data_IF_160527928017
#
_entry.id   IF_160527928017
#
_cell.length_a   1.000
_cell.length_b   1.000
_cell.length_c   1.000
_cell.angle_alpha   90.00
_cell.angle_beta   90.00
_cell.angle_gamma   90.00
#
_symmetry.space_group_name_H-M   'P 1'
#
loop_
_entity.id
_entity.type
_entity.pdbx_description
1 polymer ?
#
# COMPACT_ATOMS: atom_id res chain seq x y z
N UNK A 1 -0.76 17.93 -13.04
CA UNK A 1 -0.64 17.01 -11.83
C UNK A 1 -1.49 17.75 -11.00
N UNK A 2 -1.94 16.70 -10.54
CA UNK A 2 -2.83 17.19 -8.63
C UNK A 2 -2.47 15.53 -7.79
N UNK A 3 -1.84 15.99 -6.34
CA UNK A 3 -1.99 15.23 -5.71
C UNK A 3 -2.52 15.47 -4.48
N UNK A 4 -2.80 14.36 -3.62
CA UNK A 4 -4.09 14.07 -2.61
C UNK A 4 -3.16 13.46 -1.86
N UNK A 5 -3.06 13.54 -0.35
CA UNK A 5 -2.90 12.18 0.86
C UNK A 5 -3.42 12.68 1.67
N UNK A 6 -4.06 11.89 2.91
CA UNK A 6 -4.81 12.39 4.09
C UNK A 6 -4.57 11.33 5.20
N UNK A 7 -4.31 11.53 5.81
CA UNK A 7 -3.67 10.83 7.20
C UNK A 7 -5.01 11.72 8.25
N UNK A 8 -5.12 10.77 9.58
CA UNK A 8 -5.79 11.33 10.74
C UNK A 8 -5.58 12.49 11.41
N UNK A 9 -4.24 12.76 11.05
CA UNK A 9 -3.57 13.86 11.86
C UNK A 9 -2.70 14.65 11.12
N UNK A 10 -3.26 14.53 9.39
CA UNK A 10 -2.80 15.71 8.28
C UNK A 10 -2.81 15.40 7.01
N UNK A 11 -2.91 16.19 6.42
CA UNK A 11 -3.18 16.28 4.73
C UNK A 11 -2.07 17.07 4.21
N UNK A 12 -1.87 16.37 2.71
CA UNK A 12 -0.95 16.89 1.96
C UNK A 12 -2.10 17.12 0.54
N UNK A 13 -1.51 18.30 -0.05
CA UNK A 13 -2.37 18.68 -1.46
C UNK A 13 -1.06 19.41 -2.36
N UNK A 14 -0.66 18.94 -3.38
CA UNK A 14 0.00 19.40 -4.29
C UNK A 14 -0.96 19.21 -5.40
N UNK A 15 -0.47 20.82 -6.21
CA UNK A 15 -0.76 21.11 -7.71
C UNK A 15 0.88 21.07 -8.25
N UNK A 16 0.23 21.21 -10.20
CA UNK A 16 1.43 22.02 -10.77
C UNK A 16 2.69 20.70 -10.94
N UNK A 17 3.39 20.96 -11.94
CA UNK A 17 4.68 20.18 -11.98
C UNK A 17 5.53 21.28 -12.44
N UNK A 18 6.54 21.46 -11.60
CA UNK A 18 7.84 22.44 -11.90
C UNK A 18 9.07 20.93 -12.39
N UNK A 19 9.00 20.20 -11.76
CA UNK A 19 10.02 18.87 -12.27
C UNK A 19 9.25 17.85 -11.84
N UNK A 20 9.45 16.74 -13.27
CA UNK A 20 8.74 15.47 -13.15
C UNK A 20 10.14 14.23 -13.34
N UNK A 21 10.02 13.28 -12.31
CA UNK A 21 10.94 12.16 -12.37
C UNK A 21 10.20 10.56 -12.62
N UNK A 22 10.93 9.98 -13.91
CA UNK A 22 10.70 8.38 -13.87
C UNK A 22 11.77 7.67 -13.43
N UNK A 23 12.76 8.05 -12.54
CA UNK A 23 13.69 7.59 -12.02
C UNK A 23 14.06 8.17 -10.71
N UNK A 24 14.28 7.13 -9.49
CA UNK A 24 14.58 7.49 -8.25
C UNK A 24 15.75 7.95 -8.19
N UNK A 25 17.04 7.77 -8.66
CA UNK A 25 18.21 8.36 -8.52
C UNK A 25 18.26 9.83 -8.86
N UNK A 26 17.37 10.12 -9.71
CA UNK A 26 17.11 11.66 -10.62
C UNK A 26 16.28 12.36 -9.08
N UNK A 27 15.08 11.75 -8.74
CA UNK A 27 14.47 12.79 -7.99
C UNK A 27 15.47 12.75 -6.61
N UNK A 28 15.61 11.62 -5.93
CA UNK A 28 17.06 11.84 -4.87
C UNK A 28 17.86 12.53 -5.09
N UNK A 29 18.94 12.72 -6.23
CA UNK A 29 19.95 13.92 -6.50
C UNK A 29 19.18 15.05 -6.71
N UNK A 30 18.32 15.53 -6.99
CA UNK A 30 17.15 16.65 -6.95
C UNK A 30 17.01 17.24 -5.35
N UNK A 31 16.45 16.14 -4.91
CA UNK A 31 16.84 16.47 -3.24
C UNK A 31 17.62 16.74 -2.58
N UNK A 32 19.00 16.17 -2.39
CA UNK A 32 19.99 16.48 -2.15
C UNK A 32 21.03 17.65 -2.41
N UNK A 33 21.15 18.18 -3.84
CA UNK A 33 21.20 19.06 -4.38
C UNK A 33 20.56 20.55 -4.33
N UNK A 34 19.14 20.31 -3.95
CA UNK A 34 18.64 21.33 -3.31
C UNK A 34 17.47 22.30 -4.68
N UNK A 35 18.01 21.11 -6.16
CA UNK A 35 17.29 21.22 -7.05
C UNK A 35 15.44 21.15 -7.19
N UNK A 36 15.38 20.17 -6.22
CA UNK A 36 13.66 20.14 -5.38
C UNK A 36 13.80 20.34 -4.19
N UNK A 37 12.76 20.77 -3.91
CA UNK A 37 12.53 21.19 -2.23
C UNK A 37 11.55 20.53 -1.79
N UNK A 38 10.59 19.11 -2.80
CA UNK A 38 9.65 18.53 -2.10
C UNK A 38 9.40 18.10 -3.22
N UNK A 39 9.13 16.62 -2.49
CA UNK A 39 9.04 15.73 -4.03
C UNK A 39 7.11 14.40 -3.56
N UNK A 40 6.56 14.78 -4.29
CA UNK A 40 5.10 14.48 -3.91
C UNK A 40 5.22 13.11 -5.07
N UNK A 41 4.26 11.91 -4.70
CA UNK A 41 3.81 11.16 -5.95
C UNK A 41 4.11 9.20 -5.39
N UNK A 42 4.14 8.75 -6.70
CA UNK A 42 4.10 7.21 -6.25
C UNK A 42 5.99 6.46 -6.70
N UNK A 43 5.60 5.27 -5.79
CA UNK A 43 7.26 4.70 -6.39
C UNK A 43 6.55 3.30 -6.44
N UNK A 44 6.84 2.24 -7.68
CA UNK A 44 6.27 0.88 -8.27
C UNK A 44 6.61 -0.15 -7.13
N UNK A 45 5.75 -1.15 -7.54
CA UNK A 45 6.29 -2.72 -6.88
C UNK A 45 7.62 -2.98 -7.15
N UNK A 46 8.61 -2.54 -8.05
CA UNK A 46 9.54 -2.96 -8.44
C UNK A 46 10.21 -1.41 -9.02
N UNK A 47 10.79 -1.02 -7.03
CA UNK A 47 11.83 0.19 -7.40
C UNK A 47 12.67 0.67 -8.20
N UNK A 48 13.28 -0.37 -8.52
CA UNK A 48 14.02 -0.15 -9.85
C UNK A 48 13.89 0.57 -11.57
N UNK A 49 12.38 0.14 -11.58
CA UNK A 49 12.22 0.42 -12.62
C UNK A 49 11.29 1.63 -13.10
N UNK A 50 10.75 1.90 -11.87
CA UNK A 50 9.84 3.41 -12.44
C UNK A 50 9.49 4.01 -11.17
N UNK A 51 9.43 5.65 -10.67
CA UNK A 51 8.69 6.26 -10.30
C UNK A 51 7.80 7.19 -11.00
N UNK A 52 6.74 7.76 -10.07
CA UNK A 52 6.10 9.06 -10.56
C UNK A 52 6.26 10.00 -9.49
N UNK A 53 7.15 10.71 -9.68
CA UNK A 53 8.05 11.60 -9.12
C UNK A 53 7.94 13.13 -9.31
N UNK A 54 7.00 13.60 -8.76
CA UNK A 54 7.34 15.00 -9.39
C UNK A 54 7.64 16.53 -7.56
N UNK A 55 8.42 17.12 -8.19
CA UNK A 55 8.22 18.94 -7.29
C UNK A 55 6.77 19.31 -7.96
N UNK A 56 6.26 20.07 -7.28
CA UNK A 56 5.22 20.54 -7.62
C UNK A 56 5.19 21.80 -7.50
N UNK A 57 4.23 22.67 -8.12
CA UNK A 57 4.38 24.26 -8.15
C UNK A 57 3.69 25.00 -6.77
N UNK A 58 2.60 24.28 -6.01
CA UNK A 58 2.42 24.12 -4.90
C UNK A 58 2.29 23.19 -4.05
N UNK A 59 2.47 23.16 -2.43
CA UNK A 59 2.30 22.55 -1.83
C UNK A 59 1.74 22.95 -0.29
N UNK A 60 0.78 21.94 0.15
CA UNK A 60 0.17 22.47 1.30
C UNK A 60 0.01 21.66 2.26
N UNK A 61 0.41 21.54 3.67
CA UNK A 61 0.43 20.45 4.22
C UNK A 61 -0.39 21.02 5.71
N UNK A 62 -1.44 19.85 5.96
CA UNK A 62 -2.27 20.52 6.98
C UNK A 62 -2.44 19.50 8.54
N UNK A 63 -2.35 19.81 9.32
CA UNK A 63 -2.19 19.49 10.94
C UNK A 63 -3.89 18.96 10.95
N UNK A 64 -4.20 18.40 9.76
CA UNK A 64 -5.15 17.41 10.22
C UNK A 64 -5.83 17.12 8.70
N UNK A 65 -6.90 15.95 8.73
CA UNK A 65 -7.15 15.51 7.53
C UNK A 65 -7.81 16.64 6.66
N UNK A 66 -7.54 15.72 5.36
CA UNK A 66 -8.60 16.13 4.31
C UNK A 66 -9.82 16.16 4.94
N UNK A 67 -10.64 18.30 4.07
CA UNK A 67 -11.75 17.58 3.99
C UNK A 67 -12.93 17.49 3.07
N UNK A 68 -13.16 15.96 2.97
CA UNK A 68 -13.87 15.72 1.32
C UNK A 68 -14.84 16.49 0.59
N UNK A 69 -14.66 16.71 -0.35
CA UNK A 69 -15.77 17.46 -1.02
C UNK A 69 -16.96 16.28 -1.40
N UNK A 70 -17.93 16.97 -1.32
CA UNK A 70 -19.33 15.52 -1.80
C UNK A 70 -19.59 15.53 -2.93
N UNK A 71 -19.25 14.63 -3.77
CA UNK A 71 -19.59 14.38 -5.57
C UNK A 71 -20.02 12.96 -5.29
N UNK A 72 -20.91 13.02 -6.57
CA UNK A 72 -21.58 12.10 -7.14
C UNK A 72 -20.64 10.70 -8.46
N UNK A 73 -20.19 9.63 -7.76
CA UNK A 73 -19.15 8.89 -8.24
C UNK A 73 -20.49 8.17 -9.89
N UNK A 74 -19.83 7.90 -10.72
CA UNK A 74 -20.45 7.67 -12.20
C UNK A 74 -20.80 6.10 -11.85
N UNK A 75 -21.53 5.46 -12.80
CA UNK A 75 -22.13 3.69 -11.91
C UNK A 75 -20.80 2.81 -12.71
N UNK A 76 -20.93 1.84 -11.76
CA UNK A 76 -19.86 1.39 -12.45
C UNK A 76 -19.84 -0.52 -12.11
N UNK A 77 -19.59 -1.43 -13.30
CA UNK A 77 -19.52 -2.78 -13.32
C UNK A 77 -18.15 -3.35 -13.54
N UNK A 78 -18.38 -4.53 -12.67
CA UNK A 78 -17.13 -5.71 -13.02
C UNK A 78 -17.13 -5.81 -14.26
N UNK A 79 -15.93 -5.76 -15.10
CA UNK A 79 -16.12 -6.35 -16.26
C UNK A 79 -15.05 -7.45 -15.86
N UNK A 80 -14.60 -7.62 -15.84
CA UNK A 80 -13.53 -8.77 -15.32
C UNK A 80 -12.95 -9.16 -14.27
N UNK A 81 -12.44 -10.57 -13.78
CA UNK A 81 -11.56 -10.66 -12.33
C UNK A 81 -10.18 -11.60 -13.41
N UNK A 82 -8.92 -11.14 -12.67
CA UNK A 82 -7.82 -11.63 -13.35
C UNK A 82 -6.86 -11.92 -11.80
N UNK A 83 -6.13 -13.38 -12.07
CA UNK A 83 -7.23 -14.60 -12.35
C UNK A 83 -8.67 -14.45 -11.96
N UNK A 84 -9.24 -15.18 -12.39
CA UNK A 84 -10.91 -15.59 -11.72
C UNK A 84 -10.36 -16.58 -10.49
N UNK A 85 -11.20 -16.51 -9.91
CA UNK A 85 -10.96 -17.27 -8.77
C UNK A 85 -10.89 -18.39 -8.35
N UNK A 86 -11.53 -19.43 -9.40
CA UNK A 86 -10.87 -20.76 -9.55
C UNK A 86 -9.62 -20.76 -9.31
N UNK A 87 -9.10 -20.03 -10.62
CA UNK A 87 -7.39 -19.92 -11.14
C UNK A 87 -6.94 -19.43 -9.76
N UNK A 88 -7.33 -18.52 -8.87
CA UNK A 88 -6.43 -17.97 -7.60
C UNK A 88 -6.07 -18.63 -6.86
N UNK A 89 -7.24 -19.75 -6.42
CA UNK A 89 -7.46 -20.84 -5.48
C UNK A 89 -6.40 -21.97 -5.96
N UNK A 90 -6.29 -22.44 -7.14
CA UNK A 90 -5.17 -23.21 -7.88
C UNK A 90 -3.77 -22.56 -7.84
N UNK A 91 -3.37 -21.41 -7.51
CA UNK A 91 -2.17 -20.74 -7.42
C UNK A 91 -1.79 -20.63 -6.17
N UNK A 92 -2.84 -20.33 -4.96
CA UNK A 92 -2.18 -20.57 -3.68
C UNK A 92 -1.98 -21.72 -3.24
N UNK A 93 -2.82 -22.80 -4.24
CA UNK A 93 -2.33 -24.51 -3.88
C UNK A 93 -0.97 -24.66 -4.29
N UNK A 94 -0.45 -24.10 -5.36
CA UNK A 94 0.82 -24.02 -5.64
C UNK A 94 2.03 -23.47 -4.87
N UNK A 95 1.35 -22.23 -4.16
CA UNK A 95 2.50 -21.59 -3.45
C UNK A 95 2.36 -22.80 -2.09
N UNK A 96 1.36 -23.35 -1.85
CA UNK A 96 1.72 -24.30 -0.62
C UNK A 96 2.19 -25.30 -0.66
N UNK A 97 2.05 -25.98 -1.77
CA UNK A 97 3.03 -26.89 -2.49
C UNK A 97 4.36 -26.66 -2.15
N UNK A 98 5.03 -25.41 -2.48
CA UNK A 98 6.52 -24.67 -2.02
C UNK A 98 6.88 -24.36 -0.97
N UNK A 99 5.74 -23.79 -0.41
CA UNK A 99 5.84 -23.45 1.49
C UNK A 99 6.25 -24.52 2.13
N UNK A 100 5.57 -26.08 1.53
CA UNK A 100 5.37 -26.90 2.79
C UNK A 100 6.45 -27.84 2.34
N UNK A 101 7.02 -27.64 1.07
CA UNK A 101 8.02 -28.91 0.62
C UNK A 101 9.22 -28.85 1.84
N UNK A 102 9.75 -29.96 2.34
CA UNK A 102 10.59 -29.53 3.43
C UNK A 102 11.77 -29.11 3.36
N UNK A 103 12.45 -29.19 2.42
CA UNK A 103 13.76 -28.19 1.74
C UNK A 103 13.50 -26.94 1.40
N UNK A 104 12.26 -26.14 1.83
CA UNK A 104 11.95 -24.50 1.25
C UNK A 104 12.24 -23.99 1.86
N UNK A 105 13.15 -23.38 1.31
CA UNK A 105 13.75 -21.59 2.51
C UNK A 105 12.28 -20.58 2.54
N UNK A 106 11.49 -20.78 1.72
CA UNK A 106 10.06 -19.77 1.50
C UNK A 106 9.59 -20.02 2.57
N UNK A 107 8.49 -18.85 3.42
CA UNK A 107 8.16 -18.91 4.60
C UNK A 107 6.95 -18.23 4.41
N UNK A 108 7.01 -17.09 3.69
CA UNK A 108 5.87 -16.28 3.39
C UNK A 108 5.42 -16.04 1.61
N UNK A 109 4.75 -16.10 0.87
CA UNK A 109 4.77 -14.79 -0.15
C UNK A 109 3.19 -14.66 -0.03
N UNK A 110 3.36 -13.44 -1.04
CA UNK A 110 1.88 -12.66 -1.15
C UNK A 110 1.50 -12.70 -2.25
N UNK A 111 0.51 -13.47 -2.84
CA UNK A 111 -0.22 -13.63 -4.05
C UNK A 111 -1.85 -12.44 -4.70
N UNK A 112 -1.46 -11.71 -5.50
CA UNK A 112 -2.65 -11.00 -5.40
C UNK A 112 -3.16 -11.06 -6.87
N UNK A 113 -4.65 -10.83 -6.78
CA UNK A 113 -4.92 -10.70 -7.90
C UNK A 113 -6.11 -9.27 -8.67
N UNK A 114 -6.28 -9.29 -9.38
CA UNK A 114 -7.21 -8.03 -9.83
C UNK A 114 -8.77 -7.90 -10.57
N UNK A 115 -9.07 -7.12 -10.37
CA UNK A 115 -10.67 -6.72 -11.18
C UNK A 115 -10.21 -5.69 -11.42
N UNK A 116 -11.24 -5.53 -12.79
CA UNK A 116 -11.56 -4.32 -13.78
C UNK A 116 -12.62 -3.87 -13.98
N UNK A 117 -12.84 -2.72 -13.59
CA UNK A 117 -14.24 -1.90 -13.27
C UNK A 117 -14.38 -0.83 -14.81
N UNK A 118 -15.79 -1.25 -15.10
CA UNK A 118 -15.97 -0.22 -16.15
C UNK A 118 -17.03 0.96 -15.81
N UNK A 119 -16.81 2.06 -16.57
CA UNK A 119 -17.80 3.38 -15.33
C UNK A 119 -18.46 3.68 -16.97
N UNK A 120 -20.15 4.16 -16.25
CA UNK A 120 -20.81 5.17 -17.43
C UNK A 120 -20.48 6.29 -17.74
N UNK A 121 -19.46 6.85 -16.88
CA UNK A 121 -18.71 8.56 -17.56
C UNK A 121 -17.59 8.10 -17.00
N UNK A 122 -16.69 9.36 -17.36
CA UNK A 122 -15.47 9.33 -16.41
C UNK A 122 -15.41 9.76 -15.25
N UNK A 123 -14.79 8.80 -14.37
CA UNK A 123 -14.45 8.87 -12.93
C UNK A 123 -13.40 9.93 -12.69
N UNK A 124 -13.81 10.72 -11.66
CA UNK A 124 -13.22 11.69 -11.39
C UNK A 124 -11.86 11.52 -10.06
N UNK A 125 -10.49 11.15 -10.59
CA UNK A 125 -10.01 10.69 -9.77
C UNK A 125 -9.69 11.61 -7.48
N UNK A 126 -10.23 12.70 -8.15
CA UNK A 126 -10.27 13.64 -6.80
C UNK A 126 -11.50 13.37 -6.05
N UNK A 127 -12.81 13.13 -6.44
CA UNK A 127 -14.36 12.35 -6.30
C UNK A 127 -14.16 11.54 -5.43
N UNK A 128 -13.16 10.28 -6.48
CA UNK A 128 -12.68 9.46 -5.80
C UNK A 128 -12.65 9.00 -4.13
N UNK A 129 -11.12 9.66 -4.76
CA UNK A 129 -10.26 9.87 -2.91
C UNK A 129 -11.10 10.84 -1.93
N UNK A 130 -11.82 11.54 -2.23
CA UNK A 130 -12.86 12.25 -1.52
C UNK A 130 -13.47 11.26 -0.94
N UNK A 131 -14.59 10.44 -1.19
CA UNK A 131 -15.27 9.25 -1.24
C UNK A 131 -14.74 8.03 -0.51
N UNK A 132 -13.52 7.74 -0.60
CA UNK A 132 -12.75 6.90 0.16
C UNK A 132 -12.37 7.74 1.79
N UNK A 133 -12.05 8.92 1.84
CA UNK A 133 -11.50 9.40 2.63
C UNK A 133 -13.06 9.27 3.44
N UNK A 134 -14.00 9.85 3.36
CA UNK A 134 -14.99 10.48 3.82
C UNK A 134 -15.63 8.57 4.51
N UNK A 135 -15.47 7.87 4.03
CA UNK A 135 -15.88 6.22 4.43
C UNK A 135 -14.88 5.69 5.28
N UNK A 136 -13.67 6.07 5.85
CA UNK A 136 -12.75 5.69 6.30
C UNK A 136 -12.70 6.16 7.43
N UNK A 137 -12.63 5.41 8.52
CA UNK A 137 -12.63 6.40 9.90
C UNK A 137 -11.62 7.02 10.46
N UNK A 138 -10.49 6.45 9.91
CA UNK A 138 -8.91 7.20 9.60
C UNK A 138 -8.66 8.07 8.73
N UNK A 139 -9.68 8.56 8.11
CA UNK A 139 -9.51 9.55 7.01
C UNK A 139 -7.89 9.27 6.25
N UNK A 140 -7.41 8.10 6.13
CA UNK A 140 -6.84 7.56 5.14
C UNK A 140 -7.06 7.89 3.55
N UNK A 141 -6.38 8.17 2.89
CA UNK A 141 -6.65 8.29 1.30
C UNK A 141 -5.57 8.91 0.86
N UNK A 142 -5.79 8.73 -0.52
CA UNK A 142 -4.56 9.44 -1.65
C UNK A 142 -5.03 9.39 -2.89
N UNK A 143 -4.81 10.24 -3.81
CA UNK A 143 -4.64 10.23 -5.28
C UNK A 143 -3.80 10.45 -5.59
N UNK A 144 -2.82 9.93 -6.83
CA UNK A 144 -1.75 10.40 -7.80
C UNK A 144 -1.58 10.05 -8.90
N UNK A 145 -1.52 11.24 -10.10
CA UNK A 145 -1.39 11.52 -11.24
C UNK A 145 0.22 10.60 -11.18
N UNK A 146 0.07 9.43 -11.94
CA UNK A 146 1.34 8.71 -12.64
C UNK A 146 1.77 9.55 -14.01
N UNK A 147 1.57 10.54 -14.26
CA UNK A 147 1.96 10.61 -15.97
C UNK A 147 3.60 11.07 -15.65
N UNK A 148 4.04 10.94 -14.88
CA UNK A 148 5.31 11.71 -14.88
C UNK A 148 6.18 10.36 -14.34
N UNK A 149 5.81 9.15 -14.41
CA UNK A 149 6.22 8.02 -15.08
C UNK A 149 6.52 7.20 -16.63
N UNK A 150 5.34 8.49 -17.53
CA UNK A 150 5.52 8.43 -18.82
C UNK A 150 5.15 6.86 -19.37
N UNK A 151 5.34 6.90 -20.64
CA UNK A 151 4.64 5.74 -21.59
C UNK A 151 3.68 5.58 -21.20
N UNK A 152 3.06 3.87 -20.74
CA UNK A 152 1.25 3.80 -20.38
C UNK A 152 1.02 4.23 -19.39
N UNK A 153 1.69 5.70 -18.91
CA UNK A 153 1.08 5.60 -17.67
C UNK A 153 0.83 7.35 -17.71
N UNK A 154 0.90 7.67 -18.90
CA UNK A 154 0.17 9.00 -19.33
C UNK A 154 -1.34 9.15 -19.00
N UNK A 155 -1.36 10.10 -17.99
CA UNK A 155 -3.01 10.40 -17.83
C UNK A 155 -3.74 9.62 -16.98
N UNK A 156 -2.92 8.40 -16.34
CA UNK A 156 -3.41 7.73 -15.16
C UNK A 156 -3.21 7.79 -14.01
N UNK A 157 -4.20 7.84 -13.22
CA UNK A 157 -4.20 8.12 -11.47
C UNK A 157 -4.39 6.58 -10.76
N UNK A 158 -3.41 6.81 -9.80
CA UNK A 158 -3.67 5.95 -8.81
C UNK A 158 -4.38 6.65 -7.51
N UNK A 159 -5.68 5.71 -7.21
CA UNK A 159 -6.38 6.24 -6.08
C UNK A 159 -6.62 5.56 -5.16
N UNK A 160 -6.64 5.82 -3.39
CA UNK A 160 -6.69 4.47 -2.86
C UNK A 160 -7.07 4.72 -1.39
N UNK A 161 -7.13 4.18 -0.67
CA UNK A 161 -7.15 4.47 0.80
C UNK A 161 -6.93 3.10 1.62
N UNK A 162 -5.12 3.40 1.94
CA UNK A 162 -4.42 2.64 2.40
C UNK A 162 -3.88 2.73 3.82
N UNK A 163 -4.54 1.54 4.48
CA UNK A 163 -4.46 1.65 6.02
C UNK A 163 -2.96 1.83 6.24
N UNK A 164 -1.85 1.25 5.81
CA UNK A 164 -0.80 0.96 6.22
C UNK A 164 0.55 1.80 5.95
N UNK A 165 1.05 2.85 6.62
CA UNK A 165 2.38 3.47 7.09
C UNK A 165 3.50 2.71 7.31
N UNK A 166 4.46 2.99 5.92
CA UNK A 166 5.39 2.51 5.63
C UNK A 166 6.66 3.21 6.23
N UNK A 167 6.55 4.16 6.16
CA UNK A 167 7.59 5.20 7.38
C UNK A 167 7.06 6.39 7.15
N UNK A 168 7.59 7.13 8.19
CA UNK A 168 7.19 8.84 8.40
C UNK A 168 8.50 8.88 9.15
N UNK A 169 9.17 10.16 8.69
CA UNK A 169 10.59 10.78 9.41
C UNK A 169 9.79 12.52 9.63
N UNK A 170 10.43 12.60 11.04
CA UNK A 170 9.93 14.36 11.11
C UNK A 170 11.01 14.03 12.27
N UNK A 171 12.12 15.19 11.73
CA UNK A 171 13.54 14.96 12.59
C UNK A 171 14.14 14.08 12.27
N UNK A 172 14.43 13.41 13.42
CA UNK A 172 15.22 12.41 13.70
C UNK A 172 14.23 11.08 14.27
N UNK A 173 12.76 11.52 14.50
CA UNK A 173 12.13 10.55 14.46
C UNK A 173 11.38 9.61 13.65
N UNK A 174 11.62 8.84 13.42
CA UNK A 174 10.88 7.54 12.57
C UNK A 174 9.99 6.81 12.98
N UNK A 175 8.64 6.40 12.20
CA UNK A 175 7.35 5.72 12.67
C UNK A 175 7.48 4.78 11.55
N UNK A 176 6.98 3.27 11.80
CA UNK A 176 6.15 2.67 10.69
C UNK A 176 5.25 1.42 11.24
N UNK A 177 4.04 1.34 10.91
CA UNK A 177 3.39 0.36 11.21
C UNK A 177 2.40 0.11 10.71
N UNK A 178 3.44 -1.18 10.17
CA UNK A 178 3.15 -2.28 9.64
C UNK A 178 1.27 -3.13 9.79
N UNK A 179 0.85 -3.66 8.82
CA UNK A 179 -0.47 -4.62 9.23
C UNK A 179 0.33 -5.51 8.34
N UNK A 180 -0.37 -6.81 9.44
CA UNK A 180 -0.21 -8.27 8.50
C UNK A 180 -1.17 -9.20 9.50
N UNK A 181 -1.73 -10.29 8.75
CA UNK A 181 -2.90 -10.60 9.24
C UNK A 181 -4.13 -10.28 9.45
N UNK A 182 -5.33 -10.52 8.80
CA UNK A 182 -6.82 -9.91 8.69
C UNK A 182 -7.61 -10.88 8.76
N UNK A 183 -8.76 -10.45 9.17
CA UNK A 183 -10.03 -11.11 9.68
C UNK A 183 -11.10 -10.22 9.06
N UNK A 184 -12.52 -10.53 8.34
CA UNK A 184 -13.09 -9.89 7.93
C UNK A 184 -14.33 -9.11 9.15
N UNK A 185 -14.60 -8.02 8.96
CA UNK A 185 -15.77 -7.53 9.97
C UNK A 185 -16.73 -8.12 10.10
N UNK A 186 -17.61 -8.85 10.75
CA UNK A 186 -18.91 -9.15 11.01
C UNK A 186 -20.00 -8.34 10.88
N UNK A 187 -21.44 -8.36 10.94
CA UNK A 187 -22.57 -7.10 10.72
C UNK A 187 -23.10 -7.66 11.69
N UNK A 188 -22.99 -8.52 12.78
CA UNK A 188 -23.75 -8.91 14.21
C UNK A 188 -22.70 -8.12 14.93
N UNK A 189 -22.71 -7.46 16.02
CA UNK A 189 -21.29 -6.47 16.52
C UNK A 189 -20.42 -7.75 17.88
N UNK A 190 -21.55 -8.53 18.20
CA UNK A 190 -20.82 -9.56 19.06
C UNK A 190 -19.91 -10.47 18.21
N UNK A 191 -20.27 -10.89 16.86
CA UNK A 191 -19.36 -11.97 16.16
C UNK A 191 -18.18 -11.18 15.62
N UNK A 192 -18.58 -9.84 15.32
CA UNK A 192 -17.11 -8.56 14.95
C UNK A 192 -16.25 -8.05 16.17
N UNK A 193 -16.58 -8.92 17.07
CA UNK A 193 -15.48 -8.26 18.67
C UNK A 193 -14.96 -10.02 18.26
N UNK A 194 -15.58 -11.15 18.14
CA UNK A 194 -15.06 -12.22 18.47
C UNK A 194 -13.82 -12.61 17.41
N UNK A 195 -14.36 -12.02 16.16
CA UNK A 195 -14.06 -12.29 15.49
C UNK A 195 -12.40 -11.46 15.45
N UNK A 196 -12.46 -10.40 16.09
CA UNK A 196 -10.92 -9.57 16.09
C UNK A 196 -10.06 -10.11 17.25
N UNK A 197 -10.68 -10.91 18.20
CA UNK A 197 -10.50 -11.36 19.33
C UNK A 197 -9.39 -13.45 18.96
N UNK A 198 -10.29 -13.52 18.28
CA UNK A 198 -9.81 -15.00 17.10
C UNK A 198 -8.55 -14.28 16.23
N UNK A 199 -8.38 -13.24 15.83
CA UNK A 199 -7.43 -12.65 15.03
C UNK A 199 -6.07 -12.64 15.80
N UNK A 200 -6.61 -11.80 17.34
CA UNK A 200 -5.44 -11.32 17.96
C UNK A 200 -4.61 -12.95 18.47
N UNK A 201 -5.40 -13.86 18.31
CA UNK A 201 -5.36 -15.11 19.38
C UNK A 201 -4.52 -16.24 18.07
N UNK A 202 -4.94 -16.01 16.88
CA UNK A 202 -4.25 -16.46 15.75
C UNK A 202 -2.44 -16.85 15.94
N UNK A 203 -2.11 -18.34 16.18
CA UNK A 203 -1.00 -18.23 15.72
C UNK A 203 -0.35 -18.14 14.42
N UNK A 204 -1.08 -18.77 13.32
CA UNK A 204 -1.00 -18.32 11.94
C UNK A 204 -0.78 -17.31 11.48
N UNK A 205 -1.54 -16.08 11.79
CA UNK A 205 -1.75 -14.23 11.86
C UNK A 205 -0.63 -13.72 12.55
N UNK A 206 -0.54 -14.41 13.81
CA UNK A 206 0.85 -13.58 14.73
C UNK A 206 2.02 -14.02 14.16
N UNK A 207 2.11 -15.40 13.35
CA UNK A 207 3.64 -16.00 12.95
C UNK A 207 3.53 -15.19 11.71
N UNK A 208 2.71 -14.94 10.30
CA UNK A 208 2.67 -13.95 9.47
C UNK A 208 3.35 -12.64 9.94
N UNK A 209 2.40 -11.79 10.84
CA UNK A 209 2.49 -10.49 11.35
C UNK A 209 4.28 -10.81 11.55
N UNK A 210 4.14 -11.38 12.58
CA UNK A 210 6.07 -11.39 13.07
C UNK A 210 7.21 -11.02 11.66
N UNK A 211 6.70 -11.90 10.59
CA UNK A 211 7.95 -11.77 9.40
C UNK A 211 7.85 -10.45 9.11
N UNK A 212 6.51 -9.71 8.82
CA UNK A 212 6.94 -8.26 8.59
C UNK A 212 7.81 -7.55 10.06
N UNK A 213 7.02 -7.72 11.22
CA UNK A 213 8.00 -6.83 12.41
C UNK A 213 9.61 -6.89 12.00
N UNK A 214 9.34 -8.02 12.21
CA UNK A 214 11.51 -8.28 12.15
C UNK A 214 12.13 -7.76 10.97
N UNK A 215 11.40 -8.10 9.28
CA UNK A 215 11.88 -7.44 8.53
C UNK A 215 12.44 -6.06 8.64
N UNK A 216 11.27 -5.15 8.78
CA UNK A 216 11.53 -4.02 9.47
C UNK A 216 12.55 -3.54 10.50
N UNK A 217 12.12 -4.08 11.18
CA UNK A 217 13.35 -3.70 12.63
C UNK A 217 14.59 -3.71 11.80
N UNK A 218 15.08 -5.27 11.23
CA UNK A 218 16.55 -5.56 10.46
C UNK A 218 16.50 -4.51 9.40
N UNK A 219 15.95 -3.44 8.38
CA UNK A 219 16.40 -2.91 7.87
C UNK A 219 16.48 -1.30 8.07
N UNK A 220 15.64 -1.01 9.17
CA UNK A 220 15.66 0.33 10.48
C UNK A 220 17.42 0.45 11.41
N UNK A 221 17.42 -1.21 11.50
CA UNK A 221 18.49 -1.23 12.31
C UNK A 221 20.10 -0.71 11.82
N UNK A 222 20.45 -0.57 10.44
CA UNK A 222 22.19 0.21 10.08
C UNK A 222 21.77 1.43 10.13
N UNK A 223 20.62 1.67 9.85
CA UNK A 223 19.96 3.43 9.53
C UNK A 223 19.65 4.39 10.81
N UNK A 224 19.51 3.44 12.06
CA UNK A 224 18.74 4.32 13.07
C UNK A 224 19.57 3.64 14.38
N UNK A 225 20.13 4.68 15.16
CA UNK A 225 20.44 4.44 16.58
C UNK A 225 20.11 3.63 17.89
N UNK A 226 18.64 3.55 17.96
CA UNK A 226 17.73 3.02 18.40
C UNK A 226 16.51 2.36 17.66
N UNK A 227 15.97 1.53 17.79
CA UNK A 227 14.71 0.51 17.27
C UNK A 227 13.84 0.11 18.30
N UNK A 228 12.49 0.73 18.53
CA UNK A 228 11.60 -0.10 19.37
C UNK A 228 10.68 -0.38 19.10
N UNK A 229 10.58 -1.73 19.01
CA UNK A 229 9.86 -2.44 18.50
C UNK A 229 8.57 -3.19 20.15
N UNK A 230 7.56 -3.22 19.73
CA UNK A 230 6.53 -3.62 21.39
C UNK A 230 6.65 -5.07 21.22
N UNK A 231 6.27 -5.55 22.61
CA UNK A 231 6.47 -7.41 22.19
C UNK A 231 4.99 -7.76 21.43
N UNK A 232 4.27 -7.08 21.51
CA UNK A 232 3.19 -7.82 20.57
C UNK A 232 2.22 -6.70 19.53
N UNK A 233 1.66 -7.40 18.95
CA UNK A 233 0.68 -6.92 17.59
C UNK A 233 -0.80 -5.94 18.20
N UNK A 234 -1.06 -5.02 18.03
CA UNK A 234 -2.82 -4.70 18.59
C UNK A 234 -3.39 -4.54 17.44
N UNK A 235 -4.81 -4.78 17.82
CA UNK A 235 -5.89 -4.88 16.87
C UNK A 235 -6.26 -3.84 16.14
N UNK A 236 -6.36 -3.46 14.93
CA UNK A 236 -7.16 -2.24 13.98
C UNK A 236 -7.76 -2.78 13.26
N UNK A 237 -8.59 -1.89 12.61
CA UNK A 237 -9.54 -2.42 12.02
C UNK A 237 -9.98 -1.07 10.84
N UNK A 238 -10.36 -1.43 9.26
CA UNK A 238 -11.19 -0.54 8.32
C UNK A 238 -12.47 -1.07 8.43
N UNK A 239 -12.75 -0.19 7.70
CA UNK A 239 -14.50 -0.68 7.53
C UNK A 239 -15.30 -1.87 7.07
N UNK A 240 -14.02 -2.31 5.95
CA UNK A 240 -13.80 -4.12 6.17
C UNK A 240 -13.15 -5.46 6.90
N UNK A 241 -12.40 -5.07 7.62
CA UNK A 241 -11.44 -5.68 8.31
C UNK A 241 -10.70 -5.61 9.23
N UNK A 242 -10.77 -6.36 9.86
CA UNK A 242 -9.55 -6.26 11.18
C UNK A 242 -7.99 -6.78 10.86
N UNK A 243 -7.29 -5.78 11.46
CA UNK A 243 -5.93 -6.18 11.09
C UNK A 243 -5.27 -6.24 12.61
N UNK A 244 -3.96 -7.22 12.38
CA UNK A 244 -2.82 -6.42 13.48
C UNK A 244 -1.89 -5.79 12.93
N UNK A 245 -1.70 -4.99 13.72
CA UNK A 245 -0.82 -3.39 13.63
C UNK A 245 0.42 -3.70 14.66
N UNK A 246 1.65 -3.31 14.40
CA UNK A 246 2.51 -3.17 15.54
C UNK A 246 3.12 -1.47 15.11
N UNK A 247 3.15 -0.51 15.75
CA UNK A 247 3.45 0.67 15.84
C UNK A 247 4.86 0.43 16.26
N UNK A 248 6.02 0.54 15.46
CA UNK A 248 7.51 0.50 15.38
C UNK A 248 7.99 2.12 15.62
N UNK A 249 9.22 2.51 16.36
CA UNK A 249 9.23 3.24 16.50
C UNK A 249 11.41 3.53 16.35
N UNK A 250 11.66 4.46 15.90
CA UNK A 250 12.93 4.52 15.72
C UNK A 250 13.67 5.95 16.02
N UNK A 251 15.00 5.72 15.97
CA UNK A 251 16.06 7.39 16.19
C UNK A 251 16.72 7.35 15.16
N UNK A 252 16.75 8.06 13.87
CA UNK A 252 18.01 8.03 12.87
C UNK A 252 19.10 8.27 13.88
N UNK A 253 20.32 7.16 13.26
CA UNK A 253 21.85 7.43 13.53
C UNK A 253 22.37 8.51 12.22
N UNK A 254 22.19 9.27 11.06
CA UNK A 254 22.43 10.08 10.44
C UNK A 254 21.00 11.12 10.22
N UNK A 255 21.09 12.26 10.73
CA UNK A 255 19.80 13.26 10.25
C UNK A 255 20.27 13.20 8.85
N UNK A 256 21.24 13.05 7.92
CA UNK A 256 20.92 13.37 6.42
C UNK A 256 19.95 12.26 5.54
N UNK A 257 20.07 11.17 6.50
CA UNK A 257 18.91 10.01 6.08
C UNK A 257 17.33 10.81 5.95
N UNK A 258 17.04 10.11 4.61
CA UNK A 258 15.62 10.82 4.09
C UNK A 258 14.76 10.06 4.56
N UNK A 259 13.17 10.32 4.39
CA UNK A 259 12.26 9.80 4.23
C UNK A 259 11.68 8.76 3.31
N UNK A 260 12.88 9.31 2.06
CA UNK A 260 12.60 8.45 0.99
C UNK A 260 13.75 7.75 1.09
N UNK A 261 15.08 7.82 1.19
CA UNK A 261 15.92 6.41 1.84
C UNK A 261 15.44 5.46 3.02
N UNK A 262 14.82 6.17 4.23
CA UNK A 262 13.70 4.81 4.93
C UNK A 262 12.81 3.97 4.21
N UNK A 263 11.77 4.84 3.00
CA UNK A 263 10.93 4.36 2.35
C UNK A 263 11.65 2.84 1.29
N UNK A 264 13.05 3.08 0.72
CA UNK A 264 13.42 2.82 0.24
C UNK A 264 13.96 1.62 0.46
N UNK A 265 14.77 1.77 1.85
CA UNK A 265 15.33 0.55 2.37
C UNK A 265 14.45 -0.36 2.73
N UNK A 266 12.96 -0.17 3.30
CA UNK A 266 12.03 -1.07 3.74
C UNK A 266 11.00 -1.78 2.81
N UNK A 267 11.38 -1.10 1.56
CA UNK A 267 10.09 -1.96 0.04
C UNK A 267 11.31 -2.28 -0.63
N UNK A 268 10.29 -3.73 -0.98
CA UNK A 268 9.25 -4.39 -0.52
C UNK A 268 8.85 -4.85 0.81
N UNK A 269 8.34 -4.57 1.83
CA UNK A 269 7.89 -5.40 2.71
C UNK A 269 7.85 -6.45 2.81
N UNK A 270 7.92 -7.96 3.70
CA UNK A 270 6.75 -9.02 3.80
C UNK A 270 5.67 -8.67 4.01
N UNK A 271 4.79 -7.87 3.65
CA UNK A 271 3.06 -7.60 4.04
C UNK A 271 3.10 -7.75 2.11
N UNK A 272 3.62 -7.31 1.62
CA UNK A 272 3.38 -7.16 -0.20
C UNK A 272 4.01 -8.39 -0.89
N UNK A 273 5.38 -8.76 -0.40
CA UNK A 273 5.70 -9.42 -0.91
C UNK A 273 6.19 -10.87 -0.35
N UNK A 274 6.65 -10.71 0.77
CA UNK A 274 6.53 -12.31 1.28
C UNK A 274 8.08 -12.43 2.10
N UNK A 275 8.66 -13.73 2.29
CA UNK A 275 9.84 -13.87 3.31
C UNK A 275 10.42 -15.46 3.16
N UNK A 276 11.46 -15.27 2.75
CA UNK A 276 12.60 -14.37 2.18
C UNK A 276 11.91 -13.25 0.92
N UNK A 277 12.34 -12.15 1.09
CA UNK A 277 12.20 -11.49 -0.25
C UNK A 277 12.63 -11.46 -1.44
N UNK A 278 13.96 -11.95 -1.72
CA UNK A 278 13.90 -12.73 -3.12
C UNK A 278 13.38 -13.88 -3.51
N UNK A 279 13.38 -14.92 -2.54
CA UNK A 279 12.53 -15.79 -3.00
C UNK A 279 11.22 -15.73 -3.19
N UNK A 280 10.71 -15.07 -2.67
CA UNK A 280 9.03 -14.48 -2.54
C UNK A 280 9.40 -13.78 -4.02
N UNK A 281 9.66 -12.72 -4.33
CA UNK A 281 9.58 -12.15 -5.35
C UNK A 281 9.66 -13.18 -6.81
N UNK A 282 10.44 -13.99 -6.68
CA UNK A 282 10.71 -14.92 -7.74
C UNK A 282 9.82 -15.59 -7.79
N UNK A 283 8.82 -16.12 -6.73
CA UNK A 283 7.74 -16.97 -6.50
C UNK A 283 6.79 -16.07 -7.15
N UNK A 284 6.21 -14.94 -6.69
CA UNK A 284 5.30 -14.07 -7.33
C UNK A 284 5.76 -13.80 -8.87
N UNK A 285 6.46 -13.60 -9.14
CA UNK A 285 6.77 -13.29 -10.67
C UNK A 285 6.81 -15.00 -11.58
N UNK A 286 6.74 -15.89 -10.54
CA UNK A 286 6.38 -17.45 -11.68
C UNK A 286 5.05 -17.67 -11.58
N UNK A 287 4.71 -17.14 -10.30
CA UNK A 287 2.96 -17.60 -9.90
C UNK A 287 1.93 -16.73 -10.31
N UNK A 288 2.24 -15.53 -10.73
CA UNK A 288 1.73 -14.46 -11.00
C UNK A 288 1.79 -14.68 -12.89
N UNK A 289 2.72 -15.01 -13.69
CA UNK A 289 3.21 -15.24 -14.67
C UNK A 289 3.77 -14.47 -15.50
N UNK A 290 4.59 -13.37 -14.88
CA UNK A 290 5.70 -12.01 -15.25
C UNK A 290 4.55 -10.92 -15.21
N UNK A 291 2.91 -11.01 -14.44
CA UNK A 291 2.41 -9.66 -14.39
C UNK A 291 3.32 -8.74 -13.30
N UNK A 292 3.61 -7.58 -13.83
CA UNK A 292 4.10 -6.19 -13.26
C UNK A 292 2.75 -6.20 -12.70
N UNK A 293 3.18 -5.73 -11.00
CA UNK A 293 2.48 -4.79 -10.47
C UNK A 293 2.26 -3.64 -10.40
N UNK A 294 2.79 -2.67 -11.44
CA UNK A 294 2.93 -1.43 -11.33
C UNK A 294 3.42 -0.54 -10.63
N UNK A 295 2.27 0.54 -9.69
CA UNK A 295 2.26 0.94 -8.87
C UNK A 295 1.41 0.37 -7.03
N UNK A 296 0.73 -0.66 -8.26
CA UNK A 296 0.10 -1.58 -6.62
C UNK A 296 1.06 -2.00 -5.83
N UNK A 297 1.00 -1.98 -4.61
CA UNK A 297 2.09 -2.66 -3.01
C UNK A 297 3.31 -1.89 -3.93
N UNK A 298 3.36 -0.86 -4.37
CA UNK A 298 4.36 -0.16 -4.32
C UNK A 298 4.33 0.89 -2.97
N UNK A 299 4.58 2.36 -3.23
CA UNK A 299 4.17 3.42 -2.41
C UNK A 299 3.91 4.73 -2.83
N UNK A 300 2.98 4.74 -2.17
CA UNK A 300 2.67 6.46 -2.28
C UNK A 300 2.99 7.77 -0.92
N UNK A 301 3.65 8.81 -1.43
CA UNK A 301 3.94 9.79 -0.56
C UNK A 301 4.87 11.15 -0.78
N UNK A 302 5.35 11.33 0.53
CA UNK A 302 5.86 13.05 -0.22
C UNK A 302 7.02 13.16 0.84
N UNK A 303 8.15 13.32 0.51
CA UNK A 303 10.04 13.73 1.49
C UNK A 303 10.12 15.37 0.56
N UNK A 304 10.64 15.62 1.61
CA UNK A 304 10.58 17.52 1.75
C UNK A 304 12.38 17.56 1.56
N UNK A 305 12.67 18.83 1.39
CA UNK A 305 14.70 19.18 1.19
C UNK A 305 14.78 18.98 2.91
N UNK A 306 14.31 18.63 3.89
CA UNK A 306 14.84 18.65 5.61
C UNK A 306 14.82 17.04 5.51
N UNK A 307 14.60 16.16 4.68
CA UNK A 307 13.99 15.06 4.48
C UNK A 307 13.30 14.34 5.07
N UNK A 308 12.40 15.05 6.00
CA UNK A 308 10.92 15.06 6.37
C UNK A 308 9.87 14.73 5.22
N UNK A 309 9.49 13.57 6.07
CA UNK A 309 8.52 12.99 4.71
C UNK A 309 7.01 11.98 4.97
N UNK A 310 6.42 11.35 4.22
CA UNK A 310 5.51 10.15 5.14
C UNK A 310 5.00 9.59 3.73
N UNK A 311 5.40 8.13 3.76
CA UNK A 311 5.10 7.08 2.72
C UNK A 311 4.18 5.73 3.35
N UNK A 312 2.98 5.87 2.17
CA UNK A 312 2.23 4.68 2.81
C UNK A 312 2.53 3.54 1.77
N UNK A 313 2.06 2.55 1.95
CA UNK A 313 1.66 1.27 0.89
C UNK A 313 1.03 1.43 0.36
N UNK A 314 0.95 1.46 -0.94
CA UNK A 314 -0.30 1.76 -2.31
C UNK A 314 -1.02 0.56 -2.44
N UNK A 315 -1.85 0.14 -1.43
CA UNK A 315 -2.71 -1.08 -1.62
C UNK A 315 -4.08 -0.11 -1.84
N UNK A 316 -5.26 -0.86 -1.74
CA UNK A 316 -7.04 -0.73 -1.22
C UNK A 316 -6.57 0.02 -2.61
N UNK A 317 -6.40 0.11 -3.51
CA UNK A 317 -6.11 0.91 -4.72
C UNK A 317 -6.83 1.20 -5.95
N UNK A 318 -7.26 1.72 -6.75
CA UNK A 318 -7.57 1.37 -7.90
C UNK A 318 -6.69 2.53 -8.90
N UNK A 319 -6.22 1.81 -10.11
CA UNK A 319 -5.12 2.69 -11.40
C UNK A 319 -6.53 2.92 -12.25
N UNK A 320 -6.99 4.10 -12.47
CA UNK A 320 -7.88 4.54 -13.11
C UNK A 320 -7.28 4.61 -14.91
N UNK A 321 -7.27 4.42 -15.65
CA UNK A 321 -7.11 4.71 -16.84
C UNK A 321 -7.19 6.25 -17.45
N UNK A 322 -6.65 6.81 -18.24
CA UNK A 322 -6.49 7.95 -18.30
C UNK A 322 -7.86 8.49 -19.05
N UNK A 323 -8.38 7.85 -19.73
CA UNK A 323 -9.56 8.72 -20.14
C UNK A 323 -10.98 8.20 -18.56
N UNK A 324 -10.28 8.02 -17.66
CA UNK A 324 -11.40 7.80 -16.30
C UNK A 324 -12.66 6.68 -16.47
N UNK A 325 -12.48 5.78 -18.18
CA UNK A 325 -13.72 4.96 -18.21
C UNK A 325 -13.99 4.19 -17.34
N UNK A 326 -12.46 3.33 -17.22
CA UNK A 326 -11.99 2.44 -16.32
C UNK A 326 -11.13 2.07 -15.48
N UNK A 327 -10.95 1.18 -14.13
CA UNK A 327 -10.08 1.12 -13.72
C UNK A 327 -9.86 -0.35 -12.83
N UNK A 328 -8.17 -0.67 -12.85
CA UNK A 328 -8.00 -2.18 -12.52
C UNK A 328 -7.78 -2.14 -10.85
N UNK A 329 -8.75 -2.33 -10.04
CA UNK A 329 -8.33 -2.85 -8.85
C UNK A 329 -7.68 -3.92 -8.70
N UNK A 330 -6.45 -4.04 -7.50
CA UNK A 330 -6.04 -4.95 -7.12
C UNK A 330 -5.84 -5.34 -5.44
N UNK A 331 -5.83 -7.60 -5.10
CA UNK A 331 -5.62 -7.08 -3.66
C UNK A 331 -4.84 -8.52 -3.57
N UNK A 332 -4.04 -8.39 -2.55
CA UNK A 332 -3.34 -9.27 -2.57
C UNK A 332 -3.93 -10.63 -1.12
N UNK A 333 -3.66 -11.51 -0.87
CA UNK A 333 -3.40 -12.30 0.25
C UNK A 333 -1.78 -12.52 0.63
N UNK A 334 -1.40 -12.95 1.93
CA UNK A 334 -0.42 -13.78 2.70
C UNK A 334 -0.45 -14.62 2.68
N UNK A 335 0.10 -15.67 1.85
CA UNK A 335 0.24 -17.31 2.27
C UNK A 335 2.00 -17.80 2.58
N UNK A 336 1.31 -18.39 3.85
CA UNK A 336 1.96 -18.96 4.56
C UNK A 336 1.48 -20.34 4.81
N UNK A 337 2.47 -21.73 5.15
CA UNK A 337 2.50 -22.56 5.05
C UNK A 337 1.10 -23.58 6.02
N UNK A 338 0.52 -22.86 6.64
CA UNK A 338 -0.84 -23.25 7.46
C UNK A 338 -1.72 -22.07 6.83
N UNK A 339 -1.99 -22.15 5.73
CA UNK A 339 -3.10 -21.05 4.75
C UNK A 339 -3.51 -21.67 4.27
N UNK A 340 -5.22 -21.97 4.23
CA UNK A 340 -6.31 -22.35 3.55
C UNK A 340 -6.48 -21.37 2.01
N UNK A 341 -6.45 -22.17 1.08
CA UNK A 341 -6.50 -21.45 -0.57
C UNK A 341 -8.20 -21.24 -0.48
N UNK A 342 -9.18 -21.47 -0.26
CA UNK A 342 -10.38 -20.96 0.19
C UNK A 342 -10.69 -19.95 0.72
N UNK A 343 -10.30 -19.98 2.24
CA UNK A 343 -10.28 -18.66 3.27
C UNK A 343 -9.10 -17.48 2.34
N UNK A 344 -7.86 -17.91 1.20
CA UNK A 344 -7.61 -16.79 1.20
C UNK A 344 -7.31 -16.04 0.00
N UNK A 345 -8.84 -16.71 -0.95
CA UNK A 345 -9.65 -16.10 -1.81
C UNK A 345 -10.76 -15.07 -1.33
N UNK A 346 -11.23 -15.54 -0.22
CA UNK A 346 -12.33 -14.81 0.52
C UNK A 346 -11.25 -13.48 1.37
N UNK A 347 -9.99 -13.51 1.98
CA UNK A 347 -9.47 -12.46 2.36
C UNK A 347 -9.39 -11.26 1.19
N UNK A 348 -8.83 -11.46 -0.09
CA UNK A 348 -8.72 -11.09 -1.04
C UNK A 348 -9.93 -10.24 -1.86
N UNK A 349 -11.31 -11.14 -1.55
CA UNK A 349 -12.66 -10.56 -1.93
C UNK A 349 -13.18 -9.40 -0.81
N UNK A 350 -12.67 -9.65 0.33
CA UNK A 350 -13.41 -8.80 1.42
C UNK A 350 -12.21 -7.59 1.24
N UNK A 351 -11.11 -7.45 0.63
CA UNK A 351 -9.52 -6.31 0.76
C UNK A 351 -10.61 -5.66 -0.70
N UNK A 352 -11.28 -5.92 -1.21
CA UNK A 352 -11.11 -5.18 -2.45
C UNK A 352 -12.69 -4.26 -2.29
N UNK A 353 -13.35 -4.77 -1.40
CA UNK A 353 -14.86 -4.10 -0.62
C UNK A 353 -14.37 -2.87 -0.20
N UNK A 354 -13.29 -1.81 -0.29
CA UNK A 354 -12.97 -0.83 0.12
C UNK A 354 -13.19 0.08 -1.23
N UNK A 355 -12.61 -0.57 -2.17
CA UNK A 355 -12.63 0.08 -3.78
C UNK A 355 -14.26 0.08 -4.06
N UNK A 356 -15.05 -1.52 -3.88
CA UNK A 356 -16.04 -1.70 -4.45
C UNK A 356 -17.25 -0.81 -3.79
N UNK A 357 -17.00 -0.58 -2.66
CA UNK A 357 -18.46 -0.07 -1.91
C UNK A 357 -19.21 1.00 -2.49
N UNK A 358 -18.09 2.08 -2.47
CA UNK A 358 -18.28 3.54 -3.19
C UNK A 358 -19.23 3.63 -4.02
N UNK A 359 -19.30 2.27 -5.51
CA UNK A 359 -19.56 2.06 -6.37
C UNK A 359 -21.11 1.20 -6.09
N UNK A 360 -21.10 0.65 -5.20
CA UNK A 360 -22.58 0.05 -4.53
C UNK A 360 -22.70 -1.77 -4.89
N UNK A 361 -21.15 -2.16 -5.41
CA UNK A 361 -20.56 -3.43 -5.70
C UNK A 361 -20.38 -4.30 -4.37
#
# INVERSE_FOLDING_TARGET
MRFVYSRPDRSVEATGTRQAFDHIDDAREALEDGSARVLVGAIGFDASTRCALVEPSTFDRRDKPRTPEQSTLPGAVIASQNPPPDKHVARVQRALTVLNHPGSALRKVVLARSITLVFDAALSPTAFADTLIEANPMHNGFAVDLTAAGGPYFGRHLVGSSPELLVRRTGTQVICRPFAGTAARQQDPVADEQAGADLLASAKNLAEHRFVVDAIAEALAPLCSEVSVPDGPTLTSTPAVWHLATPITATLADPATTALDLALALHPTPAVAGSPTDLALQTIDLLESGRNRDFYAGMVGWCDASGDGEWMVAIRCLDIAADGLSGVATAGGGIVAASDASAELEETTAKFATVLRPFGL
#
